data_IF_377828356754
#
_entry.id   IF_377828356754
#
_cell.length_a   1.000
_cell.length_b   1.000
_cell.length_c   1.000
_cell.angle_alpha   90.00
_cell.angle_beta   90.00
_cell.angle_gamma   90.00
#
_symmetry.space_group_name_H-M   'P 1'
#
loop_
_entity.id
_entity.type
_entity.pdbx_description
1 polymer ?
#
# COMPACT_ATOMS: atom_id res chain seq x y z
N UNK A 1 58.23 -44.41 -11.96
CA UNK A 1 57.29 -44.69 -12.57
C UNK A 1 56.10 -43.45 -12.16
N UNK A 2 55.95 -43.71 -10.85
CA UNK A 2 54.90 -43.17 -10.00
C UNK A 2 54.69 -41.28 -10.53
N UNK A 3 55.94 -40.62 -10.13
CA UNK A 3 56.19 -38.87 -10.42
C UNK A 3 55.73 -38.85 -11.94
N UNK A 4 56.10 -39.34 -13.10
CA UNK A 4 55.71 -39.40 -14.50
C UNK A 4 54.02 -39.65 -14.63
N UNK A 5 53.82 -40.28 -14.61
CA UNK A 5 52.23 -40.71 -14.32
C UNK A 5 51.38 -39.54 -13.74
N UNK A 6 51.75 -38.89 -12.69
CA UNK A 6 51.39 -37.75 -11.51
C UNK A 6 51.45 -36.91 -12.58
N UNK A 7 52.52 -36.39 -13.35
CA UNK A 7 52.63 -35.37 -14.24
C UNK A 7 51.58 -35.33 -15.28
N UNK A 8 51.28 -36.34 -15.61
CA UNK A 8 50.74 -36.64 -17.31
C UNK A 8 49.72 -36.32 -16.59
N UNK A 9 48.38 -36.54 -15.14
CA UNK A 9 47.44 -36.28 -14.42
C UNK A 9 47.03 -34.89 -14.57
N UNK A 10 48.16 -34.25 -13.75
CA UNK A 10 48.75 -32.79 -13.19
C UNK A 10 48.16 -31.98 -14.84
N UNK A 11 48.68 -32.34 -15.71
CA UNK A 11 48.47 -31.34 -17.26
C UNK A 11 47.15 -31.99 -17.75
N UNK A 12 46.55 -33.13 -17.64
CA UNK A 12 44.77 -33.66 -17.99
C UNK A 12 44.27 -32.56 -17.34
N UNK A 13 44.25 -32.39 -15.54
CA UNK A 13 43.54 -31.55 -14.92
C UNK A 13 43.14 -29.96 -15.31
N UNK A 14 45.03 -29.73 -15.54
CA UNK A 14 44.71 -28.27 -15.68
C UNK A 14 43.99 -27.58 -17.69
N UNK A 15 44.35 -28.99 -18.48
CA UNK A 15 43.80 -28.73 -19.20
C UNK A 15 42.21 -29.09 -19.36
N UNK A 16 41.49 -29.34 -18.44
CA UNK A 16 40.50 -29.54 -18.54
C UNK A 16 39.82 -28.48 -17.68
N UNK A 17 40.38 -28.24 -16.69
CA UNK A 17 40.45 -26.64 -15.63
C UNK A 17 40.22 -25.49 -16.69
N UNK A 18 41.20 -25.33 -17.46
CA UNK A 18 41.25 -24.05 -18.65
C UNK A 18 40.28 -24.48 -19.62
N UNK A 19 39.79 -25.49 -20.21
CA UNK A 19 38.98 -24.91 -21.30
C UNK A 19 37.67 -25.29 -20.06
N UNK A 20 37.10 -25.76 -19.38
CA UNK A 20 35.97 -24.90 -19.23
C UNK A 20 36.03 -23.70 -18.77
N UNK A 21 37.05 -22.93 -18.15
CA UNK A 21 37.21 -21.67 -17.64
C UNK A 21 36.97 -20.70 -19.29
N UNK A 22 37.44 -21.19 -20.17
CA UNK A 22 37.58 -20.57 -21.17
C UNK A 22 35.75 -20.62 -22.11
N UNK A 23 35.23 -21.92 -21.69
CA UNK A 23 33.54 -21.58 -21.86
C UNK A 23 32.73 -20.62 -20.82
N UNK A 24 33.23 -20.63 -19.72
CA UNK A 24 32.85 -19.32 -18.88
C UNK A 24 32.77 -18.43 -19.11
N UNK A 25 34.54 -17.85 -19.16
CA UNK A 25 34.99 -16.42 -19.78
C UNK A 25 34.38 -15.88 -20.84
N UNK A 26 33.71 -16.75 -22.16
CA UNK A 26 33.44 -16.13 -23.20
C UNK A 26 31.43 -16.61 -22.96
N UNK A 27 30.94 -16.92 -22.10
CA UNK A 27 29.67 -16.91 -22.04
C UNK A 27 28.69 -15.69 -22.02
N UNK A 28 27.65 -15.38 -22.53
CA UNK A 28 26.91 -14.39 -22.13
C UNK A 28 25.46 -14.89 -21.54
N UNK A 29 25.05 -14.49 -20.58
CA UNK A 29 23.36 -14.62 -20.19
C UNK A 29 22.61 -14.78 -21.10
N UNK A 30 21.84 -15.67 -21.23
CA UNK A 30 20.26 -14.68 -22.55
C UNK A 30 19.49 -13.87 -21.71
N UNK A 31 19.51 -12.69 -22.97
CA UNK A 31 18.41 -11.85 -22.18
C UNK A 31 16.87 -12.29 -22.18
N UNK A 32 16.57 -11.63 -21.71
CA UNK A 32 14.59 -11.67 -21.32
C UNK A 32 14.13 -10.77 -22.31
N UNK A 33 13.33 -11.62 -23.47
CA UNK A 33 12.26 -10.33 -24.09
C UNK A 33 11.08 -10.21 -23.68
N UNK A 34 10.59 -9.51 -23.67
CA UNK A 34 9.41 -9.01 -23.38
C UNK A 34 8.09 -8.46 -24.45
N UNK A 35 8.16 -9.61 -25.41
CA UNK A 35 6.79 -8.94 -26.54
C UNK A 35 6.18 -7.84 -26.03
N UNK A 36 5.85 -7.21 -26.88
CA UNK A 36 4.82 -6.19 -26.89
C UNK A 36 5.31 -5.57 -25.36
N UNK A 37 6.23 -5.34 -24.63
CA UNK A 37 6.14 -4.34 -23.06
C UNK A 37 6.76 -2.85 -23.91
N UNK A 38 6.14 -2.38 -23.08
CA UNK A 38 6.55 -0.72 -22.84
C UNK A 38 7.43 -0.72 -21.42
N UNK A 39 8.69 -0.12 -21.62
CA UNK A 39 9.19 0.46 -20.86
C UNK A 39 9.10 1.68 -20.08
N UNK A 40 8.83 1.88 -18.90
CA UNK A 40 8.59 2.69 -18.21
C UNK A 40 9.28 3.32 -16.93
N UNK A 41 10.18 4.40 -17.07
CA UNK A 41 10.92 4.75 -15.94
C UNK A 41 10.29 5.66 -14.49
N UNK A 42 10.60 5.18 -13.75
CA UNK A 42 9.97 6.42 -12.06
C UNK A 42 9.33 7.61 -13.01
N UNK A 43 8.41 7.96 -12.11
CA UNK A 43 7.65 9.28 -12.56
C UNK A 43 7.05 9.36 -13.51
N UNK A 44 7.37 8.26 -14.87
CA UNK A 44 6.57 8.52 -16.00
C UNK A 44 4.97 7.81 -15.77
N UNK A 45 4.41 8.42 -17.14
CA UNK A 45 2.59 8.15 -16.79
C UNK A 45 2.64 7.14 -17.72
N UNK A 46 1.76 6.76 -17.90
CA UNK A 46 0.90 5.47 -18.78
C UNK A 46 -0.96 5.71 -19.34
N UNK A 47 -1.46 5.11 -19.80
CA UNK A 47 -2.91 5.45 -20.26
C UNK A 47 -3.20 4.24 -20.34
N UNK A 48 -4.38 3.78 -19.57
CA UNK A 48 -5.10 1.92 -19.91
C UNK A 48 -6.22 2.66 -19.61
N UNK A 49 -6.95 1.59 -20.69
CA UNK A 49 -8.37 1.89 -20.49
C UNK A 49 -9.37 3.52 -19.99
N UNK A 50 -8.24 4.52 -20.52
CA UNK A 50 -8.67 5.91 -20.54
C UNK A 50 -8.23 6.87 -19.30
N UNK A 51 -7.90 5.65 -17.95
CA UNK A 51 -7.28 6.26 -16.62
C UNK A 51 -5.34 6.03 -16.90
N UNK A 52 -5.16 7.30 -16.57
CA UNK A 52 -3.68 7.92 -16.22
C UNK A 52 -2.90 7.35 -15.31
N UNK A 53 -2.14 6.65 -15.60
CA UNK A 53 -1.34 6.32 -14.08
C UNK A 53 0.53 6.63 -14.37
N UNK A 54 0.65 7.23 -12.87
CA UNK A 54 2.18 7.44 -13.18
C UNK A 54 2.62 6.38 -11.98
N UNK A 55 4.01 5.66 -12.42
CA UNK A 55 5.01 4.62 -12.41
C UNK A 55 5.36 5.24 -11.14
N UNK A 56 5.52 4.43 -10.05
CA UNK A 56 6.27 4.87 -8.83
C UNK A 56 7.16 3.68 -8.43
N UNK A 57 9.01 3.22 -8.65
CA UNK A 57 9.63 2.50 -9.47
C UNK A 57 11.23 2.68 -8.58
N UNK A 58 11.24 2.05 -7.24
CA UNK A 58 12.60 2.16 -6.20
C UNK A 58 13.03 1.18 -6.04
N UNK A 59 14.58 0.74 -5.92
CA UNK A 59 14.77 -0.29 -5.73
C UNK A 59 15.47 -0.31 -3.97
N UNK A 60 14.94 -0.84 -3.03
CA UNK A 60 15.29 -1.08 -1.73
C UNK A 60 16.54 -1.73 -1.34
N UNK A 61 17.29 -0.68 -0.55
CA UNK A 61 18.40 -1.49 -0.13
C UNK A 61 17.76 -1.85 1.34
N UNK A 62 18.76 -3.56 1.24
CA UNK A 62 18.80 -4.51 2.76
C UNK A 62 20.12 -4.49 2.92
N UNK A 63 20.47 -4.40 4.20
CA UNK A 63 21.85 -4.33 5.23
C UNK A 63 21.65 -5.41 5.98
N UNK A 64 22.34 -6.19 5.45
CA UNK A 64 22.64 -7.95 7.00
C UNK A 64 23.25 -7.61 8.43
N UNK A 65 24.06 -6.29 8.13
CA UNK A 65 25.22 -6.14 8.56
C UNK A 65 26.62 -6.85 8.29
N UNK A 66 26.78 -7.63 7.46
CA UNK A 66 27.86 -8.81 7.52
C UNK A 66 28.29 -8.39 6.23
N UNK A 67 28.60 -6.98 5.63
CA UNK A 67 28.61 -6.53 4.38
C UNK A 67 28.14 -6.92 3.19
N UNK A 68 26.93 -7.60 2.71
CA UNK A 68 26.47 -7.56 1.74
C UNK A 68 25.51 -6.58 1.66
N UNK A 69 25.39 -6.13 0.82
CA UNK A 69 24.41 -4.71 0.68
C UNK A 69 23.05 -5.55 -0.78
N UNK A 70 22.27 -6.04 -0.44
CA UNK A 70 20.88 -6.64 -1.34
C UNK A 70 19.98 -5.32 -1.84
N UNK A 71 20.11 -5.25 -3.00
CA UNK A 71 19.03 -4.63 -3.42
C UNK A 71 17.39 -5.03 -4.08
N UNK A 72 16.63 -5.00 -3.89
CA UNK A 72 15.06 -5.30 -3.87
C UNK A 72 14.37 -4.68 -4.99
N UNK A 73 13.78 -4.32 -5.62
CA UNK A 73 13.52 -3.85 -6.91
C UNK A 73 11.59 -3.71 -6.43
N UNK A 74 11.37 -2.57 -6.12
CA UNK A 74 9.99 -2.71 -6.35
C UNK A 74 9.28 -1.34 -7.30
N UNK A 75 7.59 -1.30 -6.91
CA UNK A 75 7.12 -0.59 -8.21
C UNK A 75 6.10 -0.91 -8.02
N UNK A 76 4.79 0.45 -8.45
CA UNK A 76 3.74 0.52 -8.17
C UNK A 76 2.94 1.42 -9.78
N UNK A 77 1.72 1.25 -9.77
CA UNK A 77 1.30 2.46 -10.61
C UNK A 77 0.20 3.39 -9.50
N UNK A 78 0.42 4.40 -9.51
CA UNK A 78 -0.39 5.44 -8.81
C UNK A 78 -1.51 5.98 -9.82
N UNK A 79 -2.80 6.30 -9.31
CA UNK A 79 -3.30 6.80 -10.51
C UNK A 79 -4.70 8.00 -9.77
N UNK A 80 -5.55 8.43 -9.90
CA UNK A 80 -6.28 9.35 -9.44
C UNK A 80 -7.87 8.64 -9.39
N UNK A 81 -8.69 8.39 -8.75
CA UNK A 81 -9.89 7.95 -8.90
C UNK A 81 -11.18 9.43 -8.14
N UNK A 82 -11.30 9.74 -9.54
CA UNK A 82 -12.17 10.98 -9.15
C UNK A 82 -14.10 10.37 -8.93
N UNK A 83 -14.22 9.51 -8.92
CA UNK A 83 -14.89 9.26 -8.49
C UNK A 83 -15.11 8.09 -7.17
N UNK A 84 -14.14 8.56 -6.21
CA UNK A 84 -14.43 7.94 -4.92
C UNK A 84 -15.70 7.96 -4.27
N UNK A 85 -16.36 7.23 -3.86
CA UNK A 85 -17.13 7.59 -2.64
C UNK A 85 -16.61 7.68 -1.00
N UNK A 86 -17.18 8.57 -0.35
CA UNK A 86 -16.48 8.80 0.46
C UNK A 86 -18.15 9.57 1.40
N UNK A 87 -17.84 9.15 2.46
CA UNK A 87 -19.20 8.92 3.61
C UNK A 87 -18.48 9.70 5.09
N UNK A 88 -19.77 10.01 5.75
CA UNK A 88 -19.34 10.92 6.91
C UNK A 88 -21.03 10.60 8.11
N UNK A 89 -20.50 10.37 9.09
CA UNK A 89 -21.99 10.01 9.69
C UNK A 89 -22.47 11.45 11.13
N UNK A 90 -23.47 11.40 11.06
CA UNK A 90 -23.83 11.99 12.11
C UNK A 90 -24.37 11.82 13.31
N UNK A 91 -24.26 11.37 14.07
CA UNK A 91 -24.64 9.92 15.04
C UNK A 91 -26.01 11.01 15.70
N UNK A 92 -26.67 10.55 16.15
CA UNK A 92 -28.07 11.20 17.33
C UNK A 92 -27.24 11.13 18.61
N UNK A 93 -27.63 12.72 18.85
CA UNK A 93 -27.13 12.59 20.16
C UNK A 93 -25.67 13.49 20.37
N UNK A 94 -25.16 13.45 18.89
CA UNK A 94 -23.40 13.82 19.03
C UNK A 94 -23.97 15.21 19.31
N UNK A 95 -22.44 16.12 18.77
CA UNK A 95 -22.34 17.47 18.69
C UNK A 95 -21.40 17.23 17.20
N UNK A 96 -21.89 18.06 16.55
CA UNK A 96 -21.17 18.25 15.08
C UNK A 96 -20.43 19.55 14.99
N UNK A 97 -19.42 19.92 14.02
CA UNK A 97 -19.03 21.08 13.31
C UNK A 97 -19.97 21.78 12.19
N UNK A 98 -20.72 22.55 12.16
CA UNK A 98 -21.44 22.95 10.77
C UNK A 98 -21.63 24.43 10.82
N UNK A 99 -20.93 25.01 9.54
CA UNK A 99 -20.95 26.57 9.01
C UNK A 99 -20.15 27.31 9.89
N UNK A 100 -18.80 26.40 10.95
CA UNK A 100 -18.07 27.40 11.95
C UNK A 100 -18.52 27.26 13.18
N UNK A 101 -19.95 26.63 13.68
CA UNK A 101 -20.11 26.59 14.90
C UNK A 101 -20.70 25.06 15.18
N UNK A 102 -21.27 24.71 16.63
CA UNK A 102 -21.32 23.55 16.78
C UNK A 102 -22.74 23.17 17.35
N UNK A 103 -23.30 22.11 16.58
CA UNK A 103 -24.27 21.59 16.41
C UNK A 103 -24.59 20.45 17.17
N UNK A 104 -25.66 20.27 18.27
CA UNK A 104 -25.98 18.97 18.30
C UNK A 104 -27.42 18.40 17.49
N UNK A 105 -26.78 16.96 16.85
CA UNK A 105 -27.55 16.32 16.60
C UNK A 105 -28.87 15.74 16.66
N UNK A 106 -29.92 15.70 16.45
CA UNK A 106 -31.03 15.23 17.00
C UNK A 106 -31.65 14.53 15.57
N UNK A 107 -31.85 13.15 15.62
CA UNK A 107 -32.64 12.37 14.72
C UNK A 107 -33.84 12.12 15.61
N UNK A 108 -34.61 12.47 14.45
CA UNK A 108 -36.10 12.28 14.29
C UNK A 108 -36.50 11.01 13.46
N UNK A 109 -36.14 9.84 13.61
CA UNK A 109 -36.58 8.80 13.21
C UNK A 109 -37.98 8.45 12.63
N UNK A 110 -38.93 9.10 13.48
CA UNK A 110 -40.86 8.85 12.66
C UNK A 110 -40.94 9.84 11.26
N UNK A 111 -40.56 11.06 11.67
CA UNK A 111 -40.33 12.03 10.35
C UNK A 111 -39.59 11.60 9.29
N UNK A 112 -38.52 11.11 9.49
CA UNK A 112 -36.81 10.61 8.54
C UNK A 112 -36.12 12.05 8.74
N UNK A 113 -36.23 12.62 9.97
CA UNK A 113 -35.45 14.22 9.19
C UNK A 113 -34.12 14.24 10.46
N UNK A 114 -33.03 14.57 10.14
CA UNK A 114 -32.21 14.99 11.12
C UNK A 114 -32.26 16.69 11.50
N UNK A 115 -32.09 16.48 12.27
CA UNK A 115 -32.48 18.38 13.04
C UNK A 115 -30.54 18.64 13.69
N UNK A 116 -29.85 19.86 13.10
CA UNK A 116 -28.76 20.28 13.89
C UNK A 116 -29.28 21.65 15.00
N UNK A 117 -29.08 21.17 15.87
CA UNK A 117 -29.84 22.60 17.34
C UNK A 117 -28.23 23.32 17.71
N UNK A 118 -28.43 24.15 17.72
CA UNK A 118 -26.95 25.14 18.28
C UNK A 118 -26.66 24.61 19.48
N UNK A 119 -25.44 23.98 19.71
CA UNK A 119 -24.96 23.81 20.89
C UNK A 119 -24.59 24.62 22.28
N UNK A 120 -25.88 24.99 23.27
CA UNK A 120 -25.53 25.66 24.20
C UNK A 120 -24.46 24.85 25.64
N UNK A 121 -23.36 25.87 25.94
CA UNK A 121 -23.05 25.71 27.57
C UNK A 121 -23.87 25.40 28.30
N UNK A 122 -24.64 24.28 28.85
CA UNK A 122 -25.30 24.69 29.93
C UNK A 122 -25.08 24.23 31.16
N UNK A 123 -23.63 24.47 31.59
CA UNK A 123 -23.04 24.84 32.64
C UNK A 123 -22.76 26.25 33.27
N UNK A 124 -22.58 26.84 32.44
CA UNK A 124 -22.79 28.13 31.83
C UNK A 124 -23.76 29.02 31.99
N UNK A 125 -24.75 28.81 31.83
CA UNK A 125 -26.60 28.81 31.45
C UNK A 125 -27.08 28.49 32.79
N UNK A 126 -26.64 27.17 33.24
CA UNK A 126 -27.23 27.27 34.50
C UNK A 126 -26.91 28.00 35.80
N UNK A 127 -25.38 28.09 35.62
CA UNK A 127 -24.76 29.03 36.62
C UNK A 127 -24.86 30.46 36.75
N UNK A 128 -25.62 30.83 35.17
CA UNK A 128 -25.97 32.33 35.38
C UNK A 128 -27.21 32.63 35.64
N UNK A 129 -28.45 31.83 35.69
CA UNK A 129 -29.38 31.69 35.91
C UNK A 129 -30.17 31.24 37.45
N UNK A 130 -30.29 32.18 38.37
CA UNK A 130 -30.29 32.34 39.71
C UNK A 130 -31.65 31.80 40.41
N UNK A 131 -32.44 31.24 39.32
CA UNK A 131 -34.02 30.91 39.45
C UNK A 131 -33.52 28.92 39.39
N UNK A 132 -32.59 28.35 38.93
CA UNK A 132 -32.51 26.90 38.76
C UNK A 132 -31.25 26.37 39.40
N UNK A 133 -30.84 25.38 40.08
CA UNK A 133 -29.43 24.87 40.14
C UNK A 133 -28.83 25.11 39.45
N UNK A 134 -27.12 24.95 39.64
CA UNK A 134 -26.23 24.79 38.50
C UNK A 134 -25.93 23.64 38.00
N UNK A 135 -26.95 22.65 38.40
CA UNK A 135 -26.29 21.13 38.00
C UNK A 135 -27.67 20.58 37.66
N UNK A 136 -27.65 19.70 36.38
CA UNK A 136 -28.61 18.73 36.25
C UNK A 136 -29.01 17.89 36.82
N UNK A 137 -30.41 17.28 36.90
CA UNK A 137 -30.36 15.78 37.73
C UNK A 137 -31.46 14.75 36.55
N UNK A 138 -30.77 13.62 36.72
CA UNK A 138 -31.76 13.32 35.61
C UNK A 138 -33.28 12.50 36.30
N UNK A 139 -34.42 12.33 35.51
CA UNK A 139 -35.57 12.35 36.16
C UNK A 139 -36.05 11.20 35.00
N UNK A 140 -36.78 10.20 35.25
CA UNK A 140 -37.12 9.29 34.77
C UNK A 140 -36.48 9.11 33.22
N UNK A 141 -35.33 9.37 33.17
CA UNK A 141 -34.06 8.89 32.29
C UNK A 141 -34.16 10.51 31.15
N UNK A 142 -35.14 11.54 31.87
CA UNK A 142 -34.31 12.88 30.95
C UNK A 142 -33.95 13.25 31.71
N UNK A 143 -32.76 14.06 31.09
CA UNK A 143 -32.00 15.20 32.26
C UNK A 143 -32.57 16.46 32.29
N UNK A 144 -32.64 16.67 33.97
CA UNK A 144 -33.68 18.38 34.03
C UNK A 144 -32.84 19.06 34.79
N UNK A 145 -33.62 20.04 34.80
CA UNK A 145 -33.06 21.27 35.78
C UNK A 145 -34.01 21.65 36.69
N UNK A 146 -33.65 22.13 37.76
CA UNK A 146 -34.51 21.79 39.15
C UNK A 146 -34.74 23.41 39.79
N UNK A 147 -35.77 24.04 39.76
CA UNK A 147 -36.23 25.26 40.14
C UNK A 147 -35.69 25.54 41.66
N UNK A 148 -35.07 26.72 42.33
CA UNK A 148 -34.90 26.71 43.55
C UNK A 148 -36.33 27.10 44.50
N UNK A 149 -36.84 27.88 43.63
CA UNK A 149 -38.21 28.24 44.62
C UNK A 149 -38.95 27.25 45.23
N UNK A 150 -39.51 26.13 44.56
CA UNK A 150 -40.30 25.55 45.10
C UNK A 150 -39.90 23.76 44.11
N UNK A 151 -38.48 23.83 44.02
CA UNK A 151 -37.90 22.20 43.71
C UNK A 151 -38.62 21.54 42.44
N UNK A 152 -39.67 22.10 41.85
CA UNK A 152 -40.14 21.38 40.78
C UNK A 152 -38.83 21.11 39.33
N UNK A 153 -39.25 19.87 38.91
CA UNK A 153 -38.02 19.67 37.89
C UNK A 153 -38.77 20.28 36.51
N UNK A 154 -37.82 20.81 35.77
CA UNK A 154 -38.06 20.44 34.09
C UNK A 154 -37.27 19.74 33.37
N UNK A 155 -38.05 19.57 31.75
CA UNK A 155 -36.59 18.80 31.35
C UNK A 155 -35.31 19.70 30.88
N UNK A 156 -34.47 19.44 30.21
CA UNK A 156 -33.73 20.05 29.92
C UNK A 156 -34.14 20.66 28.80
N UNK A 157 -34.17 20.06 27.90
CA UNK A 157 -34.34 20.91 26.78
C UNK A 157 -35.47 21.83 26.24
N UNK A 158 -36.83 21.31 26.98
CA UNK A 158 -37.69 22.90 27.76
C UNK A 158 -36.90 23.84 28.25
N UNK A 159 -36.66 23.71 29.20
CA UNK A 159 -35.82 24.83 29.91
C UNK A 159 -34.87 25.56 28.82
N UNK A 160 -33.95 25.04 27.97
CA UNK A 160 -32.77 25.79 27.07
C UNK A 160 -34.30 26.22 26.06
N UNK A 161 -34.83 25.45 25.34
CA UNK A 161 -35.75 26.36 24.54
C UNK A 161 -36.53 27.32 24.57
N UNK A 162 -36.59 27.28 26.20
CA UNK A 162 -37.40 28.91 26.59
C UNK A 162 -36.36 29.54 26.43
N UNK A 163 -35.25 29.28 27.29
CA UNK A 163 -34.01 30.31 27.74
C UNK A 163 -33.24 30.93 26.08
N UNK A 164 -33.65 30.34 25.15
CA UNK A 164 -32.88 30.58 23.80
C UNK A 164 -33.58 30.35 22.67
N UNK A 165 -34.92 30.96 22.77
CA UNK A 165 -35.96 30.61 21.60
C UNK A 165 -35.48 30.95 20.46
N UNK A 166 -34.52 31.78 19.64
CA UNK A 166 -33.90 32.14 18.60
C UNK A 166 -32.62 31.36 18.30
N UNK A 167 -32.63 29.90 19.00
CA UNK A 167 -31.51 29.04 18.83
C UNK A 167 -31.29 28.98 17.45
N UNK A 168 -30.23 28.61 16.65
CA UNK A 168 -29.86 28.49 15.10
C UNK A 168 -30.90 27.10 15.46
N UNK A 169 -31.09 26.64 13.90
CA UNK A 169 -31.56 24.88 13.74
C UNK A 169 -31.72 24.98 12.13
N UNK A 170 -30.91 23.70 11.53
CA UNK A 170 -31.35 23.64 10.89
C UNK A 170 -32.23 22.03 10.40
N UNK A 171 -32.82 21.74 9.42
CA UNK A 171 -33.68 20.44 9.43
C UNK A 171 -33.51 19.75 8.07
N UNK A 172 -32.67 18.89 7.80
CA UNK A 172 -32.80 18.32 6.76
C UNK A 172 -33.27 17.02 6.66
N UNK A 173 -33.71 16.45 5.62
CA UNK A 173 -34.13 14.86 4.97
C UNK A 173 -32.98 14.39 4.18
N UNK A 174 -33.88 13.10 3.82
CA UNK A 174 -32.66 12.32 2.94
C UNK A 174 -32.94 12.76 1.60
N UNK A 175 -31.93 13.31 0.85
CA UNK A 175 -31.62 13.70 -0.61
C UNK A 175 -30.80 14.85 -0.29
N UNK A 176 -31.45 15.79 0.75
CA UNK A 176 -30.59 16.94 0.85
C UNK A 176 -29.51 16.73 1.04
N UNK A 177 -29.25 18.43 0.17
CA UNK A 177 -27.72 19.00 0.17
C UNK A 177 -26.99 19.43 0.93
N UNK A 178 -25.94 19.05 2.03
CA UNK A 178 -25.39 19.43 3.01
C UNK A 178 -24.41 19.98 2.91
N UNK A 179 -23.69 21.42 3.43
CA UNK A 179 -22.12 21.69 3.17
C UNK A 179 -21.54 21.09 4.86
N UNK A 180 -20.43 20.28 4.33
CA UNK A 180 -19.90 19.68 5.52
C UNK A 180 -18.02 19.31 5.20
N UNK A 181 -17.90 20.22 6.12
CA UNK A 181 -16.09 20.38 5.51
C UNK A 181 -15.99 21.03 4.24
N UNK A 182 -16.42 22.03 4.18
CA UNK A 182 -16.52 23.12 2.86
C UNK A 182 -16.67 21.69 1.71
N UNK A 183 -17.20 21.02 1.74
CA UNK A 183 -17.11 20.28 0.73
C UNK A 183 -19.43 19.80 0.12
N UNK A 184 -19.65 20.07 -0.64
CA UNK A 184 -21.23 19.79 -0.94
C UNK A 184 -21.55 18.16 -0.93
N UNK A 185 -21.99 17.64 -0.14
CA UNK A 185 -22.87 16.43 0.32
C UNK A 185 -23.83 16.22 0.09
N UNK A 186 -24.63 15.14 -0.16
CA UNK A 186 -25.89 14.97 -0.27
C UNK A 186 -26.24 14.07 1.24
N UNK A 187 -27.03 13.91 1.86
CA UNK A 187 -27.89 12.93 2.64
C UNK A 187 -28.37 12.01 2.20
N UNK A 188 -28.05 10.80 2.49
CA UNK A 188 -28.28 9.43 1.82
C UNK A 188 -28.94 8.60 2.55
N UNK A 189 -28.60 8.53 3.63
CA UNK A 189 -29.29 8.12 4.65
C UNK A 189 -29.92 8.43 5.91
N UNK A 190 -30.74 7.83 6.23
CA UNK A 190 -31.40 8.52 7.78
C UNK A 190 -31.64 7.61 8.81
N UNK A 191 -31.43 7.12 10.23
CA UNK A 191 -31.49 5.98 10.85
C UNK A 191 -31.61 6.25 12.09
N UNK A 192 -32.47 5.39 13.39
CA UNK A 192 -32.77 6.33 14.64
C UNK A 192 -31.31 6.28 15.16
N UNK A 193 -30.13 6.35 14.82
CA UNK A 193 -28.75 5.98 15.33
C UNK A 193 -27.78 7.24 14.74
N UNK A 194 -27.95 7.33 13.37
CA UNK A 194 -27.40 8.24 12.35
C UNK A 194 -28.00 8.78 11.22
N UNK A 195 -27.26 9.53 10.72
CA UNK A 195 -28.01 10.19 9.43
C UNK A 195 -26.15 10.17 8.70
N UNK A 196 -26.93 9.48 7.60
CA UNK A 196 -25.31 9.54 6.55
C UNK A 196 -25.21 10.05 5.44
N UNK A 197 -23.84 11.15 5.01
CA UNK A 197 -23.57 11.87 4.35
C UNK A 197 -22.41 11.44 3.58
N UNK A 198 -22.90 11.35 2.09
CA UNK A 198 -22.13 10.97 0.93
C UNK A 198 -21.85 11.64 0.40
N UNK A 199 -20.59 11.96 -0.66
CA UNK A 199 -20.05 12.47 -1.66
C UNK A 199 -19.18 11.84 -2.21
N UNK A 200 -18.66 12.79 -3.60
CA UNK A 200 -17.53 12.41 -4.51
C UNK A 200 -16.29 13.35 -4.17
N UNK A 201 -15.29 12.35 -4.14
CA UNK A 201 -13.93 13.20 -3.76
C UNK A 201 -12.99 12.61 -4.91
N UNK A 202 -11.79 12.59 -5.27
CA UNK A 202 -10.65 12.54 -5.62
C UNK A 202 -9.79 12.32 -4.91
N UNK A 203 -9.63 10.52 -5.20
CA UNK A 203 -8.56 10.10 -4.01
C UNK A 203 -7.57 9.43 -5.05
N UNK A 204 -6.37 9.24 -3.91
CA UNK A 204 -5.36 8.25 -5.02
C UNK A 204 -5.04 7.25 -4.43
N UNK A 205 -5.06 6.75 -5.31
CA UNK A 205 -4.45 4.85 -5.43
C UNK A 205 -3.60 4.08 -5.72
N UNK A 206 -2.93 3.15 -5.27
CA UNK A 206 -2.25 2.15 -5.65
C UNK A 206 -2.37 1.48 -6.29
N UNK A 207 -1.38 0.04 -7.06
CA UNK A 207 -1.82 -0.99 -7.46
C UNK A 207 -0.30 -1.29 -7.58
N UNK A 208 0.09 -1.97 -6.42
CA UNK A 208 1.82 -3.05 -6.64
C UNK A 208 1.86 -3.76 -7.81
N UNK A 209 3.32 -3.67 -8.78
CA UNK A 209 3.93 -4.31 -8.98
C UNK A 209 4.73 -4.96 -8.74
N UNK A 210 4.57 -6.76 -9.03
CA UNK A 210 5.97 -7.60 -9.00
C UNK A 210 6.16 -7.94 -10.18
N UNK A 211 7.94 -8.52 -10.19
CA UNK A 211 8.05 -8.78 -11.28
C UNK A 211 7.88 -10.13 -11.19
N UNK A 212 7.56 -10.31 -13.15
CA UNK A 212 6.79 -11.49 -13.37
C UNK A 212 5.52 -11.59 -13.07
N UNK A 213 4.91 -10.46 -12.33
CA UNK A 213 3.10 -11.01 -11.41
C UNK A 213 2.34 -10.20 -12.62
N UNK A 214 1.05 -11.01 -12.90
CA UNK A 214 0.15 -10.20 -13.62
C UNK A 214 -1.01 -9.13 -12.36
N UNK A 215 -1.34 -7.85 -13.48
CA UNK A 215 -1.75 -6.83 -12.88
C UNK A 215 -3.25 -6.60 -13.60
N UNK A 216 -4.29 -6.35 -12.88
CA UNK A 216 -5.45 -5.99 -14.04
C UNK A 216 -5.66 -4.13 -13.94
N UNK A 217 -5.45 -3.92 -14.75
CA UNK A 217 -6.19 -2.07 -14.70
C UNK A 217 -7.08 -1.79 -15.80
N UNK A 218 -7.71 -0.69 -15.90
CA UNK A 218 -8.79 0.04 -16.19
C UNK A 218 -8.74 -0.43 -17.56
N UNK A 219 -10.35 -0.83 -17.87
CA UNK A 219 -10.83 -1.69 -18.79
C UNK A 219 -10.77 -2.91 -18.98
N UNK A 220 -9.69 -3.44 -17.89
CA UNK A 220 -10.29 -5.36 -17.23
C UNK A 220 -9.23 -5.83 -18.24
N UNK A 221 -8.24 -5.17 -19.09
CA UNK A 221 -6.98 -5.69 -19.51
C UNK A 221 -6.09 -6.63 -18.38
N UNK A 222 -5.47 -7.41 -18.31
CA UNK A 222 -4.57 -7.84 -17.56
C UNK A 222 -2.67 -7.84 -18.14
N UNK A 223 -2.16 -7.25 -17.77
CA UNK A 223 -0.50 -7.22 -17.73
C UNK A 223 0.23 -8.08 -16.84
N UNK A 224 1.73 -8.17 -17.53
CA UNK A 224 2.31 -8.08 -16.26
C UNK A 224 3.72 -7.18 -16.36
N UNK A 225 4.21 -7.51 -15.24
CA UNK A 225 5.37 -6.69 -14.87
C UNK A 225 6.56 -7.29 -14.78
N UNK A 226 7.82 -6.77 -15.77
CA UNK A 226 9.01 -6.82 -15.63
C UNK A 226 10.34 -5.73 -15.13
N UNK A 227 11.05 -6.47 -14.13
CA UNK A 227 11.75 -5.36 -13.98
C UNK A 227 12.87 -5.32 -14.48
N UNK A 228 13.58 -4.26 -15.11
CA UNK A 228 14.71 -4.06 -15.89
C UNK A 228 15.59 -3.50 -14.59
N UNK A 229 16.72 -3.96 -13.99
CA UNK A 229 17.69 -2.97 -13.61
C UNK A 229 19.10 -2.98 -14.27
N UNK A 230 19.71 -1.49 -14.24
CA UNK A 230 20.48 -1.45 -14.58
C UNK A 230 21.77 -0.49 -13.79
N UNK A 231 22.38 -0.62 -13.95
CA UNK A 231 23.92 -0.43 -12.78
C UNK A 231 24.05 -0.66 -11.89
N UNK A 232 24.76 -0.29 -11.26
CA UNK A 232 25.74 -1.01 -9.68
C UNK A 232 25.78 0.11 -8.53
N UNK A 233 25.10 -0.07 -7.31
CA UNK A 233 25.58 1.12 -6.39
C UNK A 233 24.28 1.59 -6.30
N UNK A 234 25.31 2.46 -5.88
CA UNK A 234 24.40 4.11 -6.08
C UNK A 234 23.69 4.24 -6.75
N UNK A 235 24.06 4.18 -8.18
CA UNK A 235 23.42 4.35 -9.67
C UNK A 235 22.44 3.38 -10.21
N UNK A 236 22.23 2.47 -8.95
CA UNK A 236 20.79 1.52 -9.53
C UNK A 236 19.96 2.04 -9.78
N UNK A 237 19.56 1.79 -11.57
CA UNK A 237 18.34 2.41 -12.04
C UNK A 237 17.07 1.30 -12.46
N UNK A 238 16.18 1.96 -11.66
CA UNK A 238 14.74 0.15 -12.46
C UNK A 238 14.13 1.28 -13.10
N UNK A 239 13.92 0.47 -14.66
CA UNK A 239 12.56 0.35 -15.21
C UNK A 239 11.57 -0.24 -15.55
N UNK A 240 10.52 0.03 -15.48
CA UNK A 240 9.29 -1.64 -15.47
C UNK A 240 8.91 -1.14 -16.93
N UNK A 241 9.19 -2.74 -17.09
CA UNK A 241 8.18 -2.95 -18.48
C UNK A 241 6.59 -3.47 -18.45
N UNK A 242 5.91 -3.14 -18.68
CA UNK A 242 4.45 -3.40 -18.81
C UNK A 242 4.39 -4.43 -20.00
N UNK A 243 3.33 -5.54 -20.52
CA UNK A 243 3.61 -6.13 -21.63
C UNK A 243 2.06 -6.89 -20.92
N UNK A 244 1.21 -7.05 -22.40
CA UNK A 244 -0.02 -8.22 -21.91
C UNK A 244 0.14 -9.51 -21.59
N UNK A 245 -0.44 -9.78 -20.55
CA UNK A 245 -0.65 -11.65 -20.19
C UNK A 245 -0.54 -12.41 -21.06
N UNK A 246 -0.89 -12.38 -22.44
CA UNK A 246 -0.71 -13.67 -23.43
C UNK A 246 0.25 -13.41 -23.91
N UNK A 247 1.28 -12.60 -23.68
CA UNK A 247 2.55 -12.73 -24.31
C UNK A 247 3.68 -13.26 -22.68
N UNK A 248 2.85 -13.74 -21.91
CA UNK A 248 3.82 -14.09 -20.61
C UNK A 248 4.59 -15.78 -21.15
N UNK A 249 3.57 -16.47 -22.17
CA UNK A 249 4.34 -17.90 -22.61
C UNK A 249 6.27 -17.30 -23.40
N UNK A 250 6.28 -16.30 -23.64
CA UNK A 250 7.56 -15.68 -24.23
C UNK A 250 8.48 -15.73 -22.78
N UNK A 251 7.92 -14.80 -22.13
CA UNK A 251 8.93 -14.25 -20.88
C UNK A 251 9.26 -15.52 -20.07
N UNK A 252 8.32 -16.58 -19.76
CA UNK A 252 8.49 -17.47 -19.41
C UNK A 252 9.61 -18.66 -19.52
N UNK A 253 9.44 -18.37 -20.82
CA UNK A 253 10.10 -19.24 -22.11
C UNK A 253 11.96 -18.71 -21.23
N UNK A 254 12.09 -17.48 -21.49
CA UNK A 254 13.44 -16.90 -21.31
C UNK A 254 14.29 -17.02 -19.82
N UNK A 255 12.95 -16.92 -18.85
CA UNK A 255 13.40 -16.97 -17.69
C UNK A 255 13.86 -18.43 -17.52
N UNK A 256 13.44 -19.70 -17.77
CA UNK A 256 13.75 -21.27 -18.14
C UNK A 256 15.35 -21.00 -19.24
N UNK A 257 15.29 -20.35 -19.85
CA UNK A 257 16.98 -20.19 -20.54
C UNK A 257 17.89 -19.84 -19.61
N UNK A 258 17.51 -18.66 -18.96
CA UNK A 258 18.13 -18.20 -17.81
C UNK A 258 18.62 -19.35 -17.11
N UNK A 259 17.66 -19.94 -16.48
CA UNK A 259 17.73 -20.64 -15.44
C UNK A 259 18.73 -21.62 -15.97
N UNK A 260 18.84 -22.34 -17.34
CA UNK A 260 19.44 -23.27 -17.76
C UNK A 260 20.59 -22.91 -17.54
N UNK A 261 21.11 -21.55 -18.30
CA UNK A 261 22.35 -20.92 -18.43
C UNK A 261 22.99 -20.92 -17.16
N UNK A 262 22.12 -20.78 -16.31
CA UNK A 262 22.81 -20.91 -14.28
C UNK A 262 23.31 -22.51 -14.25
N UNK A 263 22.53 -23.03 -14.56
CA UNK A 263 22.58 -24.59 -13.75
C UNK A 263 24.05 -25.08 -14.95
N UNK A 264 24.23 -24.60 -16.21
CA UNK A 264 25.26 -25.19 -16.53
C UNK A 264 26.51 -24.23 -16.26
N UNK A 265 26.95 -23.27 -15.77
CA UNK A 265 27.81 -22.23 -15.53
C UNK A 265 28.02 -23.11 -14.10
N UNK A 266 27.33 -22.90 -13.04
CA UNK A 266 27.68 -24.04 -11.88
C UNK A 266 28.21 -25.39 -12.26
N UNK A 267 27.57 -26.09 -12.88
CA UNK A 267 27.93 -27.36 -13.54
C UNK A 267 29.62 -26.91 -14.22
N UNK A 268 29.97 -25.72 -14.69
CA UNK A 268 31.40 -25.54 -15.22
C UNK A 268 32.34 -25.33 -14.02
N UNK A 269 32.11 -24.52 -13.25
CA UNK A 269 32.25 -24.24 -12.37
C UNK A 269 32.76 -25.46 -11.21
N UNK A 270 31.99 -26.10 -11.29
CA UNK A 270 32.31 -27.43 -10.37
C UNK A 270 33.16 -28.47 -10.98
N UNK A 271 33.35 -28.24 -12.25
CA UNK A 271 34.41 -29.10 -12.96
C UNK A 271 36.19 -28.36 -12.50
N UNK A 272 36.26 -27.04 -12.51
CA UNK A 272 37.19 -26.28 -12.06
C UNK A 272 37.75 -26.52 -10.98
N UNK A 273 37.02 -26.89 -9.74
CA UNK A 273 36.67 -26.81 -8.68
C UNK A 273 37.57 -28.49 -8.57
N UNK A 274 36.99 -29.64 -9.22
CA UNK A 274 37.24 -30.44 -8.97
C UNK A 274 38.06 -30.99 -9.59
N UNK A 275 38.61 -30.46 -10.55
CA UNK A 275 39.78 -30.24 -11.14
C UNK A 275 40.91 -29.90 -10.71
N UNK A 276 40.91 -28.96 -9.59
CA UNK A 276 41.70 -28.31 -9.04
C UNK A 276 42.45 -29.17 -7.87
N UNK A 277 41.27 -29.81 -7.02
CA UNK A 277 41.30 -30.36 -6.13
C UNK A 277 42.07 -31.32 -6.24
N UNK A 278 41.70 -32.48 -7.07
CA UNK A 278 41.78 -33.72 -8.12
C UNK A 278 43.91 -33.38 -8.35
N UNK A 279 44.29 -32.93 -8.93
CA UNK A 279 45.39 -31.60 -9.62
C UNK A 279 46.38 -31.73 -8.02
N UNK A 280 45.93 -31.49 -7.27
CA UNK A 280 46.34 -30.75 -5.59
C UNK A 280 46.55 -32.66 -5.12
N UNK A 281 45.30 -33.10 -5.14
CA UNK A 281 45.98 -34.34 -4.56
C UNK A 281 46.74 -35.17 -4.89
N UNK A 282 46.57 -35.36 -6.50
CA UNK A 282 47.65 -36.16 -7.29
C UNK A 282 49.08 -35.52 -7.05
N UNK A 283 49.29 -34.23 -6.82
CA UNK A 283 50.54 -33.90 -6.55
C UNK A 283 50.73 -34.20 -4.93
N UNK A 284 49.82 -33.97 -3.88
CA UNK A 284 50.33 -34.35 -2.77
C UNK A 284 50.39 -35.89 -2.99
N UNK A 285 49.87 -36.67 -2.88
CA UNK A 285 50.24 -38.21 -2.47
C UNK A 285 51.82 -38.84 -3.80
N UNK A 286 51.82 -38.13 -5.12
CA UNK A 286 53.17 -38.23 -5.79
C UNK A 286 54.27 -37.98 -4.64
N UNK A 287 54.21 -37.18 -4.05
CA UNK A 287 55.10 -36.59 -2.87
C UNK A 287 54.93 -36.71 -1.38
N UNK A 288 54.00 -37.63 -1.47
CA UNK A 288 53.99 -38.19 0.77
C UNK A 288 55.39 -39.09 0.26
N UNK A 289 56.05 -38.36 1.44
CA UNK A 289 56.88 -39.49 2.03
C UNK A 289 56.14 -40.60 2.04
N UNK A 290 57.11 -42.16 1.27
CA UNK A 290 56.59 -43.23 1.90
C UNK A 290 57.25 -43.62 2.86
N UNK A 291 57.04 -44.28 3.89
CA UNK A 291 57.49 -44.88 5.45
C UNK A 291 57.49 -46.58 4.62
N UNK A 292 58.78 -46.43 4.10
CA UNK A 292 59.50 -47.89 4.70
C UNK A 292 59.62 -49.08 5.45
#
# INVERSE_FOLDING_TARGET
MQRRVAAIYLVFFVVMGASAYSVIALADQPAVDVPNGETYANGTTLTVGGQEYTVIATVEESGDGHGGTDYTPAASLSYVNDSAVQTAAWENGSTVSYLGDEYDVRIDNASGTVRLVESIDVAATLANDSAVFNETVVVNGTESVTYREDNRNRPLDEYLAEQYPDRETFSFSEGDSVDYDNQSTTLTAITSEEATLTWTASERQSVELSDGGNVTLAGGNTYFAHFDTEGSGADLTLDVMLAPSSDYGAYSGDLSRQSEFKDRMNGLWGIIILASVAALLVVSLAYMPVRG
#
